data_IF_510690035411
#
_entry.id   IF_510690035411
#
_cell.length_a   1.000
_cell.length_b   1.000
_cell.length_c   1.000
_cell.angle_alpha   90.00
_cell.angle_beta   90.00
_cell.angle_gamma   90.00
#
_symmetry.space_group_name_H-M   'P 1'
#
loop_
_entity.id
_entity.type
_entity.pdbx_description
1 polymer ?
#
# COMPACT_ATOMS: atom_id res chain seq x y z
N UNK A 1 -12.14 -3.93 8.67
CA UNK A 1 -10.72 -3.75 7.74
C UNK A 1 -11.66 -2.89 6.59
N UNK A 2 -11.26 -1.81 6.34
CA UNK A 2 -11.32 -0.46 5.00
C UNK A 2 -10.52 -0.56 4.27
N UNK A 3 -8.94 -1.16 4.78
CA UNK A 3 -7.58 -0.92 3.64
C UNK A 3 -7.12 -2.56 4.33
N UNK A 4 -6.43 -3.42 3.41
CA UNK A 4 -5.68 -4.14 3.95
C UNK A 4 -4.11 -4.06 2.50
N UNK A 5 -2.98 -4.21 3.41
CA UNK A 5 -1.94 -4.14 2.32
C UNK A 5 -0.61 -5.09 2.89
N UNK A 6 0.41 -5.40 2.53
CA UNK A 6 1.22 -6.18 2.34
C UNK A 6 2.70 -6.06 3.32
N UNK A 7 2.53 -4.54 3.64
CA UNK A 7 3.63 -4.23 4.68
C UNK A 7 2.50 -3.00 5.72
N UNK A 8 2.65 -3.06 6.96
CA UNK A 8 2.51 -2.39 7.62
C UNK A 8 3.21 -0.95 8.06
N UNK A 9 3.01 -0.06 9.13
CA UNK A 9 3.77 0.69 9.32
C UNK A 9 3.21 0.83 11.05
N UNK A 10 3.85 0.60 12.12
CA UNK A 10 3.89 0.86 13.13
C UNK A 10 4.28 2.97 13.66
N UNK A 11 3.69 2.46 14.91
CA UNK A 11 4.29 4.73 15.76
C UNK A 11 5.21 4.01 16.19
N UNK A 12 6.55 5.03 16.24
CA UNK A 12 7.74 5.22 16.51
C UNK A 12 7.59 6.29 17.63
N UNK A 13 8.89 7.04 18.04
CA UNK A 13 8.30 8.50 19.14
C UNK A 13 6.97 9.39 18.21
N UNK A 14 6.68 10.32 19.31
CA UNK A 14 5.65 10.77 18.57
C UNK A 14 5.55 11.51 17.40
N UNK A 15 4.98 11.44 16.53
CA UNK A 15 4.76 12.08 15.08
C UNK A 15 5.59 11.16 13.66
N UNK A 16 6.58 10.41 14.34
CA UNK A 16 7.29 9.32 13.49
C UNK A 16 6.21 7.94 13.16
N UNK A 17 6.41 7.62 12.43
CA UNK A 17 5.78 5.86 11.89
C UNK A 17 6.91 5.65 10.83
N UNK A 18 7.16 4.32 11.76
CA UNK A 18 8.30 3.43 10.58
C UNK A 18 7.67 2.77 9.73
N UNK A 19 8.35 2.57 9.48
CA UNK A 19 7.59 0.77 8.45
C UNK A 19 8.27 -0.39 9.35
N UNK A 20 7.27 -1.02 9.92
CA UNK A 20 7.83 -2.33 10.30
C UNK A 20 7.74 -3.59 9.72
N UNK A 21 8.40 -4.35 9.32
CA UNK A 21 8.49 -5.80 8.72
C UNK A 21 7.52 -6.44 9.13
N UNK A 22 6.20 -6.01 8.92
CA UNK A 22 5.08 -6.38 9.50
C UNK A 22 4.52 -7.77 8.38
N UNK A 23 5.57 -8.70 8.13
CA UNK A 23 4.94 -9.99 7.73
C UNK A 23 3.97 -10.97 8.84
N UNK A 24 3.92 -10.91 10.01
CA UNK A 24 2.82 -10.37 11.10
C UNK A 24 1.66 -9.99 10.73
N UNK A 25 0.71 -11.09 10.50
CA UNK A 25 -0.75 -11.07 9.46
C UNK A 25 -1.27 -9.92 11.42
N UNK A 26 -2.26 -8.59 11.25
CA UNK A 26 -2.91 -8.47 11.75
C UNK A 26 -3.57 -6.51 11.84
N UNK A 27 -4.04 -6.15 12.94
CA UNK A 27 -4.43 -4.85 12.55
C UNK A 27 -3.34 -4.02 12.58
N UNK A 28 -3.01 -3.20 12.08
CA UNK A 28 -1.75 -1.84 11.66
C UNK A 28 -2.53 -0.30 11.41
N UNK A 29 -1.33 0.76 12.34
CA UNK A 29 -1.91 2.03 12.21
C UNK A 29 -2.08 2.22 10.87
N UNK A 30 -1.42 2.29 10.11
CA UNK A 30 -1.09 2.62 8.88
C UNK A 30 -0.60 1.61 8.04
N UNK A 31 -0.88 1.61 6.53
CA UNK A 31 0.00 0.89 5.60
C UNK A 31 1.15 0.96 4.67
N UNK A 32 1.83 0.77 4.52
CA UNK A 32 3.12 1.00 3.10
C UNK A 32 3.18 0.05 2.49
N UNK A 33 4.30 0.39 1.41
CA UNK A 33 4.28 -0.67 0.35
C UNK A 33 3.67 -0.91 -1.20
N UNK A 34 3.78 -1.92 -2.15
CA UNK A 34 3.83 -1.20 -3.37
C UNK A 34 1.86 -1.91 -3.79
N UNK A 35 1.32 -2.95 -3.03
CA UNK A 35 0.15 -2.95 -3.14
C UNK A 35 -0.89 -2.58 -2.11
N UNK A 36 -2.20 -2.52 -1.95
CA UNK A 36 -3.18 -2.25 -1.02
C UNK A 36 -4.43 -2.65 -1.64
N UNK A 37 -5.43 -3.04 -1.02
CA UNK A 37 -7.00 -3.29 -1.43
C UNK A 37 -7.78 -2.72 -0.29
N UNK A 38 -8.57 -1.28 -0.70
CA UNK A 38 -9.22 -0.59 -0.30
C UNK A 38 -10.80 -0.28 -0.75
N UNK A 39 -11.86 -0.68 0.29
CA UNK A 39 -12.88 0.29 -0.30
C UNK A 39 -13.21 1.24 -0.82
N UNK A 40 -13.55 1.43 -2.33
CA UNK A 40 -13.75 2.01 -3.23
C UNK A 40 -14.58 3.33 -2.66
N UNK A 41 -15.28 3.04 -1.35
CA UNK A 41 -16.09 4.59 -0.53
C UNK A 41 -15.10 5.39 0.22
N UNK A 42 -14.51 4.54 0.99
CA UNK A 42 -12.96 5.06 1.44
C UNK A 42 -11.85 6.20 0.95
N UNK A 43 -11.65 5.17 -0.39
CA UNK A 43 -10.51 5.89 -1.36
C UNK A 43 -11.12 7.12 -1.70
N UNK A 44 -12.45 7.27 -2.33
CA UNK A 44 -12.89 8.26 -3.12
C UNK A 44 -12.37 9.52 -2.09
N UNK A 45 -12.10 10.08 -0.73
CA UNK A 45 -11.96 10.91 0.17
C UNK A 45 -10.81 11.12 0.59
N UNK A 46 -9.88 9.91 -0.03
CA UNK A 46 -8.36 9.90 0.92
C UNK A 46 -7.12 10.60 0.43
N UNK A 47 -7.55 11.46 -0.90
CA UNK A 47 -6.62 12.42 -1.25
C UNK A 47 -7.01 13.42 -1.97
N UNK A 48 -6.77 15.06 -1.64
CA UNK A 48 -7.68 16.09 -2.79
C UNK A 48 -6.70 15.82 -3.87
N UNK A 49 -7.95 16.45 -4.67
CA UNK A 49 -7.21 16.73 -6.41
C UNK A 49 -5.76 16.95 -6.40
N UNK A 50 -5.03 17.91 -5.67
CA UNK A 50 -3.45 18.61 -5.77
C UNK A 50 -2.94 17.77 -4.75
N UNK A 51 -3.16 16.28 -4.95
CA UNK A 51 -1.76 15.34 -4.12
C UNK A 51 -0.94 15.87 -5.09
N UNK A 52 0.29 15.61 -4.29
CA UNK A 52 1.46 15.09 -5.91
C UNK A 52 2.00 14.62 -4.95
N UNK A 53 2.60 13.53 -5.92
CA UNK A 53 3.31 12.14 -5.75
C UNK A 53 5.02 12.63 -4.50
N UNK A 54 5.07 11.66 -3.76
CA UNK A 54 6.36 11.77 -2.97
C UNK A 54 6.68 10.58 -2.32
N UNK A 55 7.75 10.23 -1.88
CA UNK A 55 8.46 9.05 -1.39
C UNK A 55 7.60 8.23 -0.45
N UNK A 56 6.87 9.11 0.44
CA UNK A 56 5.87 8.42 1.13
C UNK A 56 4.31 8.39 1.15
N UNK A 57 3.78 8.54 -0.53
CA UNK A 57 2.82 8.56 -0.74
C UNK A 57 1.69 7.64 -0.20
N UNK A 58 2.06 6.53 -0.13
CA UNK A 58 1.43 5.30 0.10
C UNK A 58 0.98 5.22 1.08
N UNK A 59 1.76 5.98 2.24
CA UNK A 59 1.43 5.91 3.96
C UNK A 59 1.07 6.86 4.28
N UNK A 60 0.52 8.19 3.21
CA UNK A 60 -0.08 9.52 3.47
C UNK A 60 -1.80 8.90 3.24
N UNK A 61 -1.49 8.55 2.25
CA UNK A 61 -2.64 7.89 1.37
C UNK A 61 -3.70 6.77 2.46
N UNK A 62 -3.07 5.83 3.11
CA UNK A 62 -3.10 5.13 4.21
C UNK A 62 -3.52 5.95 5.68
N UNK A 63 -2.75 6.74 5.94
CA UNK A 63 -3.31 7.65 6.96
C UNK A 63 -4.82 8.23 6.54
N UNK A 64 -4.81 8.91 5.68
CA UNK A 64 -5.87 9.34 4.98
C UNK A 64 -7.51 8.77 4.78
N UNK A 65 -6.76 7.52 5.04
CA UNK A 65 -8.24 6.50 5.00
C UNK A 65 -8.67 6.23 6.30
N UNK A 66 -9.80 6.32 6.64
CA UNK A 66 -10.66 6.50 7.62
C UNK A 66 -11.49 4.66 7.64
N UNK A 67 -10.75 4.22 9.32
CA UNK A 67 -11.80 3.14 9.69
C UNK A 67 -10.27 1.95 9.64
N UNK A 68 -10.33 0.73 10.05
CA UNK A 68 -9.53 -0.35 10.33
C UNK A 68 -8.56 -0.63 8.98
N UNK A 69 -7.57 -0.63 8.97
CA UNK A 69 -6.41 -0.91 8.43
C UNK A 69 -5.44 -2.68 8.97
N UNK A 70 -5.36 -3.38 8.12
CA UNK A 70 -4.77 -4.56 8.17
C UNK A 70 -3.64 -5.43 7.28
N UNK A 71 -2.79 -5.72 7.86
CA UNK A 71 -1.92 -6.91 7.48
C UNK A 71 -2.58 -8.12 6.86
N UNK A 72 -3.08 -8.61 5.81
CA UNK A 72 -3.16 -10.02 5.79
C UNK A 72 -2.72 -10.94 6.29
N UNK A 73 -3.18 -12.19 6.27
CA UNK A 73 -2.56 -13.29 6.53
C UNK A 73 -1.89 -14.10 5.13
N UNK A 74 -0.61 -14.39 4.89
CA UNK A 74 0.35 -14.56 3.99
C UNK A 74 0.67 -14.01 2.87
N UNK A 75 1.53 -14.62 2.00
CA UNK A 75 2.34 -13.57 1.47
C UNK A 75 1.29 -12.66 -0.09
N UNK A 76 2.17 -11.56 -0.88
CA UNK A 76 1.22 -10.83 -1.52
C UNK A 76 1.06 -12.08 -3.15
N UNK A 77 -0.72 -11.55 -3.35
CA UNK A 77 -1.28 -12.66 -4.26
C UNK A 77 -0.59 -12.31 -5.77
N UNK A 78 0.59 -11.54 -6.35
CA UNK A 78 0.64 -11.20 -7.20
C UNK A 78 2.63 -11.50 -6.99
N UNK A 79 2.71 -11.30 -8.22
CA UNK A 79 4.52 -11.77 -8.34
C UNK A 79 4.83 -9.85 -9.37
N UNK A 80 5.50 -9.21 -8.60
CA UNK A 80 6.10 -8.10 -9.56
C UNK A 80 6.76 -8.76 -10.67
N UNK A 81 6.44 -8.53 -11.94
CA UNK A 81 7.19 -8.62 -13.06
C UNK A 81 8.26 -7.67 -13.36
N UNK A 82 9.70 -8.07 -13.47
CA UNK A 82 10.60 -7.28 -13.61
C UNK A 82 10.52 -7.39 -15.14
N UNK A 83 10.71 -5.96 -15.45
CA UNK A 83 10.99 -5.75 -17.06
C UNK A 83 12.17 -6.48 -17.47
N UNK A 84 12.11 -7.89 -17.80
CA UNK A 84 13.07 -8.36 -18.63
C UNK A 84 12.41 -8.15 -19.55
N UNK A 85 13.36 -7.58 -20.27
CA UNK A 85 12.65 -7.51 -22.39
C UNK A 85 11.94 -6.93 -22.97
N UNK A 86 11.27 -6.06 -23.42
CA UNK A 86 10.41 -6.08 -24.47
C UNK A 86 10.57 -6.78 -25.01
N UNK A 87 9.91 -7.94 -25.36
CA UNK A 87 9.97 -9.34 -26.09
C UNK A 87 9.36 -8.61 -27.37
N UNK A 88 10.28 -8.09 -28.50
CA UNK A 88 9.79 -7.43 -29.53
C UNK A 88 9.39 -8.67 -30.81
N UNK A 89 9.02 -10.10 -30.36
CA UNK A 89 9.03 -11.11 -31.15
C UNK A 89 7.10 -11.15 -30.89
N UNK A 90 6.47 -10.13 -30.15
CA UNK A 90 5.03 -10.32 -30.63
C UNK A 90 4.04 -8.97 -31.76
N UNK A 91 5.33 -8.33 -32.17
CA UNK A 91 4.95 -7.34 -33.12
C UNK A 91 5.12 -7.57 -34.94
N UNK A 92 5.44 -9.06 -35.00
CA UNK A 92 5.95 -9.58 -36.57
C UNK A 92 5.37 -10.71 -36.86
N UNK A 93 3.52 -10.96 -36.79
CA UNK A 93 2.53 -11.78 -37.31
C UNK A 93 1.92 -11.09 -38.50
#
# INVERSE_FOLDING_TARGET
AVAAGWRGAGSGEPGEVRAVDSEEPGRVRALNGDLLAVRRSAALGAFPEDASPGEDFDLEFSRALDGEKMVPEGPLPVRRLTSGSRNDAALRG
#
